data_IF_188333869995
#
_entry.id   IF_188333869995
#
_cell.length_a   1.000
_cell.length_b   1.000
_cell.length_c   1.000
_cell.angle_alpha   90.00
_cell.angle_beta   90.00
_cell.angle_gamma   90.00
#
_symmetry.space_group_name_H-M   'P 1'
#
loop_
_entity.id
_entity.type
_entity.pdbx_description
1 polymer ?
#
# COMPACT_ATOMS: atom_id res chain seq x y z
N UNK A 1 -11.03 -1.45 -2.85
CA UNK A 1 -10.82 -3.34 -3.21
C UNK A 1 -9.80 -3.73 -2.24
N UNK A 2 -9.67 -4.36 -1.58
CA UNK A 2 -8.94 -5.29 -1.08
C UNK A 2 -9.63 -7.10 -1.22
N UNK A 3 -8.54 -7.85 -1.77
CA UNK A 3 -8.89 -9.46 -1.32
C UNK A 3 -8.13 -9.89 0.49
N UNK A 4 -9.21 -10.63 0.80
CA UNK A 4 -8.59 -11.64 1.97
C UNK A 4 -7.43 -12.17 2.11
N UNK A 5 -7.32 -12.97 0.60
CA UNK A 5 -6.12 -13.58 0.28
C UNK A 5 -6.09 -13.79 -1.40
N UNK A 6 -5.56 -13.92 -2.18
CA UNK A 6 -5.42 -14.42 -3.35
C UNK A 6 -6.66 -15.87 -3.42
N UNK A 7 -7.11 -15.60 -4.27
CA UNK A 7 -8.06 -16.80 -4.59
C UNK A 7 -9.19 -16.57 -4.02
N UNK A 8 -9.28 -15.64 -2.63
CA UNK A 8 -10.33 -15.15 -1.47
C UNK A 8 -11.34 -14.16 -1.89
N UNK A 9 -12.12 -13.81 -1.05
CA UNK A 9 -13.39 -12.55 -1.04
C UNK A 9 -12.67 -11.26 -1.29
N UNK A 10 -13.34 -11.12 -2.42
CA UNK A 10 -12.93 -9.05 -2.88
C UNK A 10 -13.82 -8.19 -1.64
N UNK A 11 -13.20 -7.42 -0.62
CA UNK A 11 -13.66 -6.39 -0.42
C UNK A 11 -13.95 -5.13 -0.16
N UNK A 12 -15.22 -4.76 -0.65
CA UNK A 12 -14.88 -3.04 -0.46
C UNK A 12 -14.70 -2.34 0.84
N UNK A 13 -13.57 -1.40 0.84
CA UNK A 13 -13.44 -0.68 1.87
C UNK A 13 -13.59 1.07 1.61
N UNK A 14 -14.15 1.80 2.44
CA UNK A 14 -13.93 2.69 2.91
C UNK A 14 -12.79 3.37 3.79
N UNK A 15 -11.94 4.40 3.10
CA UNK A 15 -10.52 4.61 4.05
C UNK A 15 -10.52 6.05 3.95
N UNK A 16 -10.04 6.57 5.58
CA UNK A 16 -9.70 7.61 5.50
C UNK A 16 -7.80 7.94 5.57
N UNK A 17 -7.75 8.78 5.11
CA UNK A 17 -6.16 8.77 4.96
C UNK A 17 -5.25 10.68 5.45
N UNK A 18 -4.69 10.41 6.65
CA UNK A 18 -3.59 11.67 6.59
C UNK A 18 -2.03 11.48 5.93
N UNK A 19 -2.03 12.30 5.07
CA UNK A 19 -0.80 12.31 4.37
C UNK A 19 0.13 13.54 4.43
N UNK A 20 1.36 13.43 5.21
CA UNK A 20 2.02 14.50 4.88
C UNK A 20 3.48 14.07 3.82
N UNK A 21 3.67 15.11 3.72
CA UNK A 21 5.16 15.38 2.23
C UNK A 21 5.68 16.68 2.55
N UNK A 22 7.16 16.53 2.39
CA UNK A 22 8.27 16.97 2.33
C UNK A 22 9.11 16.52 1.46
N UNK A 23 10.16 17.77 1.18
CA UNK A 23 10.95 17.55 -0.05
C UNK A 23 11.54 16.11 -0.22
N UNK A 24 12.13 15.70 1.25
CA UNK A 24 12.55 14.74 1.27
C UNK A 24 12.15 13.52 2.37
N UNK A 25 10.49 13.47 2.63
CA UNK A 25 9.87 12.28 3.27
C UNK A 25 8.51 12.41 2.68
N UNK A 26 8.04 11.40 2.61
CA UNK A 26 6.24 11.09 2.75
C UNK A 26 5.58 10.00 4.08
N UNK A 27 5.09 10.47 4.53
CA UNK A 27 4.14 9.88 5.55
C UNK A 27 2.83 9.95 5.50
N UNK A 28 2.17 8.51 6.15
CA UNK A 28 0.68 8.33 5.44
C UNK A 28 0.12 7.43 7.05
N UNK A 29 -0.91 7.81 7.25
CA UNK A 29 -1.51 7.31 8.27
C UNK A 29 -3.43 7.07 7.86
N UNK A 30 -3.84 5.86 7.83
CA UNK A 30 -4.89 5.81 7.46
C UNK A 30 -5.53 4.46 8.15
N UNK A 31 -7.37 4.35 7.84
CA UNK A 31 -7.97 3.57 8.72
C UNK A 31 -9.03 3.57 7.58
N UNK A 32 -9.22 1.68 7.06
CA UNK A 32 -10.56 1.47 5.89
C UNK A 32 -11.20 0.59 7.05
N UNK A 33 -12.87 0.74 6.77
CA UNK A 33 -13.52 0.18 7.18
C UNK A 33 -14.15 -0.68 6.15
N UNK A 34 -14.71 -1.89 6.42
CA UNK A 34 -15.52 -2.53 5.62
C UNK A 34 -17.07 -2.87 6.15
N UNK A 35 -18.05 -3.08 5.54
CA UNK A 35 -19.19 -3.79 6.46
C UNK A 35 -19.77 -2.60 7.42
N UNK A 36 -19.15 -1.36 7.44
CA UNK A 36 -19.27 -0.11 8.56
C UNK A 36 -18.86 -0.57 9.80
N UNK A 37 -18.60 -1.92 10.28
CA UNK A 37 -18.08 -2.57 11.72
C UNK A 37 -16.32 -2.80 11.54
N UNK A 38 -16.36 -3.42 10.74
CA UNK A 38 -14.88 -3.70 10.86
C UNK A 38 -13.95 -2.81 10.30
N UNK A 39 -13.19 -1.87 11.47
CA UNK A 39 -12.09 -0.95 11.41
C UNK A 39 -10.54 -1.28 10.99
N UNK A 40 -9.87 -1.31 10.41
CA UNK A 40 -8.50 -1.50 10.18
C UNK A 40 -7.69 -0.35 10.12
N UNK A 41 -6.85 0.01 10.59
CA UNK A 41 -5.31 0.73 10.31
C UNK A 41 -4.27 0.58 9.45
N UNK A 42 -3.73 1.17 9.11
CA UNK A 42 -2.44 0.90 8.12
C UNK A 42 -1.59 2.08 8.35
N UNK A 43 -0.10 2.17 8.11
CA UNK A 43 0.63 3.33 8.08
C UNK A 43 1.52 3.12 6.82
N UNK A 44 2.27 4.67 6.36
CA UNK A 44 3.48 4.24 5.48
C UNK A 44 4.72 5.53 6.19
N UNK A 45 5.49 5.12 5.87
CA UNK A 45 7.01 6.19 6.27
C UNK A 45 7.61 5.52 5.08
N UNK A 46 8.42 6.78 4.05
CA UNK A 46 9.70 6.88 3.55
C UNK A 46 10.31 8.01 3.48
N UNK A 47 11.56 8.08 3.21
CA UNK A 47 12.02 8.68 2.79
C UNK A 47 13.16 8.86 1.44
N UNK A 48 13.18 10.49 1.07
CA UNK A 48 13.96 10.18 -0.05
C UNK A 48 15.74 10.44 0.29
N UNK A 49 16.59 9.57 -0.46
CA UNK A 49 17.81 9.74 -0.21
C UNK A 49 18.04 9.65 -2.05
N UNK A 50 18.32 10.77 -2.76
CA UNK A 50 18.60 11.54 -3.75
C UNK A 50 16.82 10.55 -4.91
N UNK A 51 17.28 9.50 -5.40
CA UNK A 51 16.13 8.95 -6.49
C UNK A 51 15.62 8.30 -5.76
N UNK A 52 16.04 7.66 -4.26
CA UNK A 52 15.80 6.39 -3.93
C UNK A 52 14.74 6.93 -2.87
N UNK A 53 13.99 5.89 -2.48
CA UNK A 53 12.85 6.26 -1.48
C UNK A 53 12.14 4.80 -0.88
N UNK A 54 13.30 4.51 0.74
CA UNK A 54 13.19 3.91 1.62
C UNK A 54 12.10 4.35 2.96
N UNK A 55 11.81 2.96 3.08
CA UNK A 55 10.92 3.11 4.56
C UNK A 55 10.32 1.94 4.56
N UNK A 56 9.21 2.48 5.54
CA UNK A 56 8.30 0.56 5.80
C UNK A 56 6.59 1.51 5.91
N UNK A 57 6.20 0.43 5.57
CA UNK A 57 4.26 -0.03 5.34
C UNK A 57 3.98 -1.10 6.54
N UNK A 58 3.28 -0.60 7.04
CA UNK A 58 2.25 -1.20 8.55
C UNK A 58 0.92 -1.44 8.17
N UNK A 59 0.83 -2.83 7.62
CA UNK A 59 -0.60 -3.11 7.46
C UNK A 59 -1.61 -3.47 8.37
N UNK A 60 -2.77 -4.32 8.85
CA UNK A 60 -4.00 -4.23 9.33
C UNK A 60 -3.18 -5.49 10.83
N UNK A 61 -1.94 -5.59 10.08
CA UNK A 61 -1.22 -7.09 11.11
C UNK A 61 -0.19 -6.34 12.11
N UNK A 62 -0.27 -5.00 11.88
CA UNK A 62 0.47 -4.27 12.96
C UNK A 62 2.48 -4.24 12.92
N UNK A 63 2.80 -5.62 12.10
CA UNK A 63 4.07 -5.49 11.18
C UNK A 63 4.93 -4.56 10.25
N UNK A 64 5.81 -3.94 11.38
CA UNK A 64 6.45 -3.07 9.73
C UNK A 64 7.23 -3.80 8.63
N UNK A 65 6.54 -3.79 7.30
CA UNK A 65 6.94 -4.24 6.26
C UNK A 65 8.37 -3.21 5.73
N UNK A 66 9.23 -3.57 4.64
CA UNK A 66 10.41 -3.13 4.10
C UNK A 66 9.33 -2.48 3.02
N UNK A 67 9.69 -1.31 3.03
CA UNK A 67 9.56 -0.51 1.30
C UNK A 67 11.04 0.23 0.56
N UNK A 68 11.20 -0.32 -0.50
CA UNK A 68 12.54 0.40 -1.54
C UNK A 68 11.73 0.43 -3.00
N UNK A 69 11.99 1.71 -3.11
CA UNK A 69 11.97 2.43 -4.92
C UNK A 69 12.42 3.55 -4.89
N UNK A 70 11.75 4.20 -6.31
CA UNK A 70 11.78 5.06 -6.90
C UNK A 70 10.69 6.24 -6.92
N UNK A 71 10.82 7.28 -7.66
CA UNK A 71 9.41 8.61 -8.36
C UNK A 71 9.86 7.78 -9.39
N UNK A 72 8.55 7.46 -9.93
CA UNK A 72 8.47 7.74 -11.55
C UNK A 72 7.08 8.44 -11.87
N UNK A 73 7.28 9.72 -12.17
CA UNK A 73 5.91 10.45 -13.06
C UNK A 73 5.48 10.88 -11.14
N UNK A 74 4.07 10.88 -11.48
CA UNK A 74 3.12 10.85 -10.17
C UNK A 74 3.44 9.50 -9.18
N UNK A 75 3.95 8.63 -9.08
CA UNK A 75 3.97 7.66 -8.75
C UNK A 75 5.17 7.39 -7.92
N UNK A 76 5.14 6.64 -6.95
CA UNK A 76 6.44 6.07 -5.68
C UNK A 76 5.81 4.66 -6.25
N UNK A 77 6.83 4.08 -6.49
CA UNK A 77 6.97 2.49 -7.33
C UNK A 77 7.90 2.12 -5.97
N UNK A 78 7.83 0.67 -5.03
CA UNK A 78 8.10 0.22 -4.30
C UNK A 78 8.01 -1.28 -4.47
N UNK A 79 9.32 -1.77 -4.42
CA UNK A 79 9.58 -3.51 -4.07
C UNK A 79 9.44 -3.46 -2.58
N UNK A 80 8.37 -4.20 -1.91
CA UNK A 80 7.56 -4.74 -0.35
C UNK A 80 8.25 -5.86 -0.03
N UNK A 81 9.09 -6.14 0.92
CA UNK A 81 9.55 -7.37 1.94
C UNK A 81 8.40 -6.86 2.93
N UNK A 82 7.18 -8.26 2.99
CA UNK A 82 6.24 -8.37 3.95
C UNK A 82 7.14 -8.93 5.54
N UNK A 83 6.75 -8.33 6.11
CA UNK A 83 7.53 -8.89 7.77
C UNK A 83 7.31 -10.47 7.84
N UNK A 84 6.07 -11.01 7.56
CA UNK A 84 5.54 -12.33 7.31
C UNK A 84 5.09 -12.27 6.28
N UNK A 85 5.09 -13.55 5.56
CA UNK A 85 4.55 -14.63 4.76
C UNK A 85 3.00 -14.06 4.81
N UNK A 86 2.89 -13.45 3.46
CA UNK A 86 1.49 -13.00 3.01
C UNK A 86 1.21 -13.47 1.54
N UNK A 87 0.15 -13.37 1.09
CA UNK A 87 -0.09 -14.13 0.41
C UNK A 87 0.67 -15.19 -0.68
N UNK A 88 1.47 -16.02 0.33
CA UNK A 88 1.79 -17.50 0.25
C UNK A 88 3.51 -16.79 -0.36
N UNK A 89 4.12 -15.86 -0.39
CA UNK A 89 5.73 -15.27 -0.16
C UNK A 89 5.68 -13.73 0.78
N UNK A 90 6.94 -13.27 0.62
CA UNK A 90 7.16 -12.27 1.09
C UNK A 90 7.47 -10.84 -0.08
N UNK A 91 7.04 -11.13 -1.03
CA UNK A 91 7.55 -10.15 -1.84
C UNK A 91 6.07 -9.32 -2.49
N UNK A 92 6.29 -8.50 -2.90
CA UNK A 92 4.96 -7.72 -3.41
C UNK A 92 5.54 -6.24 -4.22
N UNK A 93 4.88 -5.60 -5.44
CA UNK A 93 5.20 -4.44 -5.52
C UNK A 93 3.76 -3.56 -4.87
N UNK A 94 4.25 -2.04 -4.51
CA UNK A 94 3.29 -1.59 -4.09
C UNK A 94 3.86 0.46 -4.59
N UNK A 95 2.59 0.77 -5.41
CA UNK A 95 2.70 1.63 -5.87
C UNK A 95 1.69 2.90 -5.21
N UNK A 96 2.29 4.06 -5.22
CA UNK A 96 1.62 5.14 -4.44
C UNK A 96 1.64 6.44 -5.53
N UNK A 97 0.51 6.62 -6.03
CA UNK A 97 0.35 7.25 -7.21
C UNK A 97 -0.52 9.11 -6.55
N UNK A 98 -0.21 10.09 -7.05
CA UNK A 98 -1.34 10.99 -6.95
C UNK A 98 -1.92 10.94 -8.22
N UNK A 99 -3.62 10.87 -8.04
CA UNK A 99 -4.40 10.86 -8.87
C UNK A 99 -5.67 12.26 -9.08
N UNK A 100 -5.08 13.11 -10.47
CA UNK A 100 -5.85 14.23 -10.28
C UNK A 100 -4.98 15.50 -9.36
N UNK A 101 -5.80 16.41 -9.04
CA UNK A 101 -5.53 17.46 -8.10
C UNK A 101 -5.43 16.75 -6.32
N UNK A 102 -6.39 16.41 -6.20
CA UNK A 102 -6.51 16.27 -4.52
C UNK A 102 -7.00 14.26 -4.17
N UNK A 103 -6.48 13.01 -5.33
CA UNK A 103 -6.55 11.97 -5.39
C UNK A 103 -5.24 11.27 -4.98
N UNK A 104 -5.31 10.29 -4.20
CA UNK A 104 -4.62 9.12 -4.33
C UNK A 104 -4.84 8.05 -4.06
N UNK A 105 -3.69 6.89 -5.12
CA UNK A 105 -3.88 5.48 -5.07
C UNK A 105 -2.47 5.17 -4.59
N UNK A 106 -3.12 4.20 -3.50
CA UNK A 106 -2.49 3.07 -3.08
C UNK A 106 -2.81 1.74 -3.86
N UNK A 107 -1.87 1.03 -4.54
CA UNK A 107 -2.21 -0.35 -5.16
C UNK A 107 -0.93 -1.28 -4.73
N UNK A 108 -1.59 -2.61 -4.49
CA UNK A 108 -0.66 -3.65 -4.16
C UNK A 108 -0.63 -4.91 -4.92
N UNK A 109 0.39 -5.10 -5.68
CA UNK A 109 0.23 -6.79 -6.45
C UNK A 109 1.12 -7.60 -5.85
N UNK A 110 0.95 -8.68 -5.38
CA UNK A 110 1.41 -10.39 -5.23
C UNK A 110 1.33 -11.29 -6.59
N UNK A 111 2.47 -11.88 -6.59
CA UNK A 111 2.70 -12.79 -7.08
C UNK A 111 1.66 -14.28 -6.48
N UNK A 112 0.82 -14.45 -7.26
CA UNK A 112 0.48 -16.02 -6.94
C UNK A 112 1.52 -16.78 -7.05
N UNK A 113 1.76 -17.58 -6.11
CA UNK A 113 3.01 -18.85 -5.98
C UNK A 113 2.20 -20.26 -7.24
N UNK A 114 0.87 -20.34 -6.85
CA UNK A 114 0.18 -21.58 -7.69
C UNK A 114 0.60 -21.05 -8.74
N UNK A 115 -0.04 -20.24 -9.28
CA UNK A 115 -0.39 -19.95 -11.37
C UNK A 115 1.02 -18.96 -11.58
N UNK A 116 1.54 -18.57 -10.43
CA UNK A 116 2.95 -17.40 -11.21
C UNK A 116 2.31 -16.19 -11.47
N UNK A 117 0.84 -16.19 -11.45
CA UNK A 117 0.47 -14.92 -11.95
C UNK A 117 0.60 -13.44 -10.90
N UNK A 118 0.83 -12.42 -11.48
CA UNK A 118 0.48 -10.91 -10.59
C UNK A 118 -1.10 -10.99 -10.50
N UNK A 119 -1.12 -10.54 -9.05
CA UNK A 119 -2.65 -10.26 -8.90
C UNK A 119 -2.56 -9.01 -7.93
N UNK A 120 -3.88 -8.02 -8.15
CA UNK A 120 -3.64 -6.82 -7.59
C UNK A 120 -4.98 -6.93 -6.52
N UNK A 121 -4.07 -7.50 -4.91
CA UNK A 121 -4.62 -7.55 -4.08
C UNK A 121 -5.31 -6.57 -3.06
N UNK A 122 -4.74 -5.11 -3.30
CA UNK A 122 -5.21 -4.35 -3.02
C UNK A 122 -5.27 -2.85 -3.37
N UNK A 123 -6.22 -2.30 -3.79
CA UNK A 123 -6.22 -0.74 -4.58
C UNK A 123 -7.47 -0.17 -3.73
N UNK A 124 -6.85 0.92 -3.49
CA UNK A 124 -7.46 1.81 -2.32
C UNK A 124 -7.41 3.10 -3.39
N UNK A 125 -8.33 3.54 -3.94
CA UNK A 125 -8.76 5.00 -4.37
C UNK A 125 -9.15 5.96 -3.28
N UNK A 126 -8.46 7.07 -2.99
CA UNK A 126 -8.62 7.97 -1.74
C UNK A 126 -8.66 9.49 -1.85
N UNK A 127 -9.66 10.32 -1.96
CA UNK A 127 -9.31 11.70 -1.73
C UNK A 127 -9.08 12.40 -0.56
N UNK A 128 -7.90 13.24 -0.69
CA UNK A 128 -7.84 14.07 0.39
C UNK A 128 -8.93 15.00 0.87
N UNK A 129 -9.11 14.46 2.13
CA UNK A 129 -10.11 15.57 2.54
C UNK A 129 -9.95 16.49 3.41
#
# INVERSE_FOLDING_TARGET
MVLTKIGGKKVNVSCNLKSSASASSVSMNGSCSALAVLTRSFSAYVKAAGQRYTGNYTGPSGQPSRLVGSRKGDALNFNVTWARVTNGDRNAIMMIEKVGQNGLRLQTVDRDPASGRSVVTSRIDLQRQ
#
